data_IF_498598642955
#
_entry.id   IF_498598642955
#
_cell.length_a   1.000
_cell.length_b   1.000
_cell.length_c   1.000
_cell.angle_alpha   90.00
_cell.angle_beta   90.00
_cell.angle_gamma   90.00
#
_symmetry.space_group_name_H-M   'P 1'
#
loop_
_entity.id
_entity.type
_entity.pdbx_description
1 polymer ?
#
# COMPACT_ATOMS: atom_id res chain seq x y z
N UNK A 1 -44.93 -3.85 78.08
CA UNK A 1 -44.65 -5.52 76.99
C UNK A 1 -45.06 -5.35 75.84
N UNK A 2 -44.18 -5.29 75.54
CA UNK A 2 -43.60 -5.77 73.28
C UNK A 2 -42.61 -4.88 72.97
N UNK A 3 -41.17 -5.42 72.66
CA UNK A 3 -40.10 -5.21 72.44
C UNK A 3 -40.28 -5.71 70.64
N UNK A 4 -40.35 -4.64 69.87
CA UNK A 4 -40.41 -5.29 68.55
C UNK A 4 -38.27 -4.82 67.86
N UNK A 5 -37.91 -6.02 67.26
CA UNK A 5 -36.66 -5.78 66.74
C UNK A 5 -37.23 -5.20 65.28
N UNK A 6 -36.50 -4.24 65.12
CA UNK A 6 -36.31 -3.90 63.38
C UNK A 6 -34.63 -4.09 62.88
N UNK A 7 -34.88 -4.92 61.71
CA UNK A 7 -33.49 -5.44 60.95
C UNK A 7 -33.39 -4.71 60.04
N UNK A 8 -32.27 -4.05 59.80
CA UNK A 8 -31.71 -3.18 59.34
C UNK A 8 -31.43 -4.38 57.81
N UNK A 9 -31.95 -3.89 56.54
CA UNK A 9 -31.48 -4.43 55.02
C UNK A 9 -30.65 -3.34 54.71
N UNK A 10 -29.01 -3.69 54.67
CA UNK A 10 -28.26 -3.21 54.15
C UNK A 10 -28.62 -3.51 52.69
N UNK A 11 -29.05 -2.59 51.41
CA UNK A 11 -28.83 -2.72 50.15
C UNK A 11 -27.74 -1.95 49.57
N UNK A 12 -26.63 -3.26 49.19
CA UNK A 12 -25.50 -3.19 48.59
C UNK A 12 -25.88 -2.58 46.59
N UNK A 13 -25.74 -1.09 46.94
CA UNK A 13 -25.85 -0.37 45.63
C UNK A 13 -24.93 -0.96 44.56
N UNK A 14 -24.91 -1.43 43.60
CA UNK A 14 -23.77 -1.72 42.24
C UNK A 14 -23.80 -1.34 41.40
N UNK A 15 -22.49 0.16 41.95
CA UNK A 15 -22.73 0.88 40.58
C UNK A 15 -22.13 0.09 39.19
N UNK A 16 -23.01 0.21 38.59
CA UNK A 16 -22.88 0.14 37.21
C UNK A 16 -22.10 0.96 36.52
N UNK A 17 -20.32 1.02 36.32
CA UNK A 17 -20.11 1.95 35.87
C UNK A 17 -20.12 1.70 34.57
N UNK A 18 -20.82 2.80 33.65
CA UNK A 18 -20.86 2.40 32.44
C UNK A 18 -19.70 3.60 31.64
N UNK A 19 -18.90 2.70 31.05
CA UNK A 19 -18.33 3.39 30.46
C UNK A 19 -18.45 4.15 28.54
N UNK A 20 -18.51 5.40 29.67
CA UNK A 20 -19.22 6.02 28.19
C UNK A 20 -17.66 5.85 26.64
N UNK A 21 -18.42 5.22 26.06
CA UNK A 21 -17.31 5.71 24.69
C UNK A 21 -17.70 7.35 24.39
N UNK A 22 -16.98 7.61 24.27
CA UNK A 22 -16.63 8.82 23.63
C UNK A 22 -16.50 8.80 22.21
N UNK A 23 -17.73 9.62 21.50
CA UNK A 23 -17.87 9.45 20.35
C UNK A 23 -16.03 9.80 19.73
N UNK A 24 -15.71 9.15 18.99
CA UNK A 24 -14.62 9.58 18.08
C UNK A 24 -14.77 10.60 17.52
N UNK A 25 -14.24 12.01 18.12
CA UNK A 25 -14.51 13.38 17.28
C UNK A 25 -13.86 13.25 16.15
N UNK A 26 -14.89 14.08 15.44
CA UNK A 26 -14.61 14.48 13.68
C UNK A 26 -13.33 14.63 13.71
N UNK A 27 -13.12 13.71 12.54
CA UNK A 27 -11.56 13.66 12.22
C UNK A 27 -11.17 15.18 11.20
N UNK A 28 -10.20 15.45 11.54
CA UNK A 28 -9.66 16.79 10.47
C UNK A 28 -9.01 16.35 9.45
N UNK A 29 -10.41 16.16 7.87
CA UNK A 29 -9.34 15.48 6.94
C UNK A 29 -9.49 17.15 6.68
N UNK A 30 -8.50 16.80 5.59
CA UNK A 30 -8.52 18.16 4.41
C UNK A 30 -9.74 18.18 3.68
N UNK A 31 -10.44 19.46 3.83
CA UNK A 31 -10.97 19.72 3.25
C UNK A 31 -11.49 19.65 2.04
N UNK A 32 -10.15 20.26 1.49
CA UNK A 32 -10.27 19.86 -0.26
C UNK A 32 -10.13 18.77 -0.87
N UNK A 33 -9.73 17.77 0.20
CA UNK A 33 -9.63 16.43 -0.43
C UNK A 33 -10.46 15.39 -0.65
N UNK A 34 -11.36 15.66 -1.81
CA UNK A 34 -12.15 14.63 -2.55
C UNK A 34 -11.92 13.74 -3.16
N UNK A 35 -11.80 12.68 -2.73
CA UNK A 35 -11.17 10.98 -3.59
C UNK A 35 -12.31 10.85 -4.88
N UNK A 36 -13.84 10.89 -4.03
CA UNK A 36 -14.97 10.59 -4.80
C UNK A 36 -14.41 11.48 -6.19
N UNK A 37 -15.01 12.40 -5.90
CA UNK A 37 -14.98 13.83 -6.98
C UNK A 37 -13.20 13.49 -7.81
N UNK A 38 -12.26 13.32 -7.47
CA UNK A 38 -11.58 13.04 -7.99
C UNK A 38 -11.57 11.68 -9.30
N UNK A 39 -12.02 10.89 -8.81
CA UNK A 39 -12.14 9.52 -9.25
C UNK A 39 -13.63 10.08 -10.56
N UNK A 40 -14.41 10.49 -10.20
CA UNK A 40 -15.31 10.41 -11.35
C UNK A 40 -14.47 11.56 -12.46
N UNK A 41 -14.04 12.86 -12.02
CA UNK A 41 -12.89 13.48 -12.93
C UNK A 41 -12.29 12.91 -13.79
N UNK A 42 -11.41 11.75 -13.11
CA UNK A 42 -10.87 11.06 -14.02
C UNK A 42 -11.39 10.40 -15.41
N UNK A 43 -12.39 9.42 -15.01
CA UNK A 43 -12.93 8.90 -15.49
C UNK A 43 -14.16 9.52 -16.75
N UNK A 44 -14.48 10.76 -16.65
CA UNK A 44 -14.75 11.86 -16.98
C UNK A 44 -13.92 12.43 -18.21
N UNK A 45 -12.15 12.79 -17.85
CA UNK A 45 -11.02 13.38 -18.43
C UNK A 45 -11.15 11.39 -19.20
N UNK A 46 -11.00 10.70 -18.77
CA UNK A 46 -10.82 9.46 -19.80
C UNK A 46 -11.80 9.40 -21.08
N UNK A 47 -13.12 9.46 -20.38
CA UNK A 47 -14.39 9.17 -21.65
C UNK A 47 -14.05 10.27 -22.74
N UNK A 48 -14.12 11.27 -22.13
CA UNK A 48 -13.71 12.60 -23.40
C UNK A 48 -12.65 12.84 -23.81
N UNK A 49 -11.59 12.41 -23.25
CA UNK A 49 -10.28 11.99 -24.59
C UNK A 49 -10.63 10.73 -25.45
N UNK A 50 -11.37 9.51 -25.25
CA UNK A 50 -11.73 8.99 -26.43
C UNK A 50 -13.05 9.17 -27.46
N UNK A 51 -13.97 9.83 -26.80
CA UNK A 51 -14.91 10.73 -27.69
C UNK A 51 -14.37 12.16 -28.24
N UNK A 52 -13.05 12.10 -28.08
CA UNK A 52 -12.11 13.58 -28.95
C UNK A 52 -12.71 14.92 -28.51
N UNK A 53 -13.70 14.67 -27.14
CA UNK A 53 -14.07 16.04 -26.80
C UNK A 53 -13.04 16.44 -25.80
N UNK A 54 -12.15 16.91 -26.76
CA UNK A 54 -11.31 17.80 -25.90
C UNK A 54 -11.22 19.01 -24.72
N UNK A 55 -12.20 20.17 -25.65
CA UNK A 55 -12.16 20.72 -23.99
C UNK A 55 -12.50 20.33 -23.05
N UNK A 56 -13.90 19.59 -23.09
CA UNK A 56 -14.44 18.80 -21.59
C UNK A 56 -12.95 17.97 -21.12
N UNK A 57 -12.24 16.72 -21.90
CA UNK A 57 -11.07 16.48 -21.30
C UNK A 57 -10.36 16.77 -20.90
N UNK A 58 -9.65 18.52 -21.03
CA UNK A 58 -8.74 19.75 -20.70
C UNK A 58 -9.58 19.76 -19.66
N UNK A 59 -10.74 20.78 -19.48
CA UNK A 59 -11.46 21.12 -18.01
C UNK A 59 -11.41 19.91 -16.97
N UNK A 60 -11.44 18.56 -17.04
CA UNK A 60 -11.78 17.34 -16.07
C UNK A 60 -10.77 16.96 -15.45
N UNK A 61 -9.37 16.90 -16.70
CA UNK A 61 -7.86 17.28 -16.43
C UNK A 61 -7.81 17.79 -15.09
N UNK A 62 -7.88 19.15 -15.50
CA UNK A 62 -7.22 20.58 -15.11
C UNK A 62 -7.98 20.30 -13.53
N UNK A 63 -9.30 20.65 -13.33
CA UNK A 63 -9.71 20.10 -11.91
C UNK A 63 -9.24 19.02 -11.19
N UNK A 64 -9.36 17.68 -11.69
CA UNK A 64 -8.37 16.60 -11.17
C UNK A 64 -7.11 16.49 -10.83
N UNK A 65 -5.99 17.91 -11.38
CA UNK A 65 -5.09 17.88 -11.01
C UNK A 65 -4.98 18.85 -9.60
N UNK A 66 -6.05 19.34 -9.37
CA UNK A 66 -6.25 20.76 -8.46
C UNK A 66 -6.32 19.43 -7.46
N UNK A 67 -6.93 18.69 -7.41
CA UNK A 67 -7.04 17.92 -6.12
C UNK A 67 -6.12 17.00 -5.51
N UNK A 68 -5.48 16.32 -7.18
CA UNK A 68 -3.83 15.53 -6.98
C UNK A 68 -2.98 15.69 -8.38
N UNK A 69 -2.05 16.68 -7.74
CA UNK A 69 -1.22 17.25 -8.48
C UNK A 69 -0.53 16.44 -9.19
N UNK A 70 -0.16 14.99 -8.36
CA UNK A 70 1.04 13.89 -8.71
C UNK A 70 0.29 12.74 -9.20
N UNK A 71 -1.14 12.85 -9.92
CA UNK A 71 -1.46 11.45 -10.55
C UNK A 71 -1.28 11.37 -12.16
N UNK A 72 0.09 10.89 -12.20
CA UNK A 72 0.48 10.43 -13.46
C UNK A 72 -0.45 9.92 -14.48
N UNK A 73 -1.86 9.30 -14.00
CA UNK A 73 -2.89 8.68 -14.78
C UNK A 73 -3.49 10.18 -15.62
N UNK A 74 -3.48 11.34 -14.91
CA UNK A 74 -4.48 12.44 -15.16
C UNK A 74 -3.37 13.27 -16.03
N UNK A 75 -1.96 13.63 -15.52
CA UNK A 75 -1.23 14.28 -16.45
C UNK A 75 -0.95 13.62 -17.56
N UNK A 76 -1.16 12.56 -18.14
CA UNK A 76 -1.11 11.82 -19.10
C UNK A 76 -2.36 11.95 -20.04
N UNK A 77 -3.50 12.12 -19.40
CA UNK A 77 -4.65 12.23 -19.97
C UNK A 77 -5.14 13.85 -20.41
N UNK A 78 -4.59 14.28 -19.22
CA UNK A 78 -4.09 16.07 -19.75
C UNK A 78 -3.52 16.67 -20.89
N UNK A 79 -2.07 15.35 -20.90
CA UNK A 79 -1.18 16.03 -22.58
C UNK A 79 -1.96 15.04 -23.42
N UNK A 80 -2.59 14.43 -23.27
CA UNK A 80 -3.42 13.70 -24.48
C UNK A 80 -4.54 14.98 -25.02
N UNK A 81 -5.23 15.25 -23.85
CA UNK A 81 -6.47 16.39 -23.99
C UNK A 81 -6.12 17.47 -24.90
N UNK A 82 -4.85 18.01 -24.29
CA UNK A 82 -4.58 19.00 -24.79
C UNK A 82 -3.34 19.58 -26.19
N UNK A 83 -3.27 18.40 -26.18
CA UNK A 83 -2.25 17.96 -27.68
C UNK A 83 -3.78 17.87 -28.71
N UNK A 84 -4.68 16.76 -28.64
CA UNK A 84 -6.49 16.69 -29.35
C UNK A 84 -6.62 17.98 -29.50
N UNK A 85 -5.88 19.25 -28.45
CA UNK A 85 -7.52 20.47 -28.35
C UNK A 85 -5.97 21.73 -29.04
N UNK A 86 -4.89 21.32 -29.67
CA UNK A 86 -4.23 21.83 -29.87
C UNK A 86 -3.41 22.87 -29.47
N UNK A 87 -3.28 22.53 -28.33
CA UNK A 87 -2.81 23.27 -27.63
C UNK A 87 -1.10 22.69 -26.61
N UNK A 88 -0.55 22.54 -27.68
CA UNK A 88 0.81 21.76 -28.00
C UNK A 88 1.91 22.08 -27.03
N UNK A 89 2.02 23.52 -26.30
CA UNK A 89 2.78 23.85 -25.35
C UNK A 89 2.44 23.66 -23.94
N UNK A 90 0.78 23.59 -23.65
CA UNK A 90 0.45 22.86 -22.54
C UNK A 90 0.66 21.20 -22.44
N UNK A 91 0.43 20.86 -23.57
CA UNK A 91 0.43 19.35 -23.37
C UNK A 91 1.46 18.99 -23.32
N UNK A 92 3.11 19.33 -23.46
CA UNK A 92 4.66 19.46 -23.32
C UNK A 92 4.28 19.56 -22.04
N UNK A 93 4.19 20.83 -21.38
CA UNK A 93 4.47 21.07 -20.01
C UNK A 93 3.49 19.42 -19.21
N UNK A 94 2.01 19.19 -19.20
CA UNK A 94 1.87 17.85 -18.65
C UNK A 94 2.98 16.59 -19.01
N UNK A 95 3.57 16.87 -19.96
CA UNK A 95 4.17 15.30 -20.51
C UNK A 95 5.43 15.49 -19.80
N UNK A 96 6.16 16.77 -19.97
CA UNK A 96 7.11 17.25 -18.89
C UNK A 96 6.94 16.78 -17.49
N UNK A 97 6.13 17.09 -16.99
CA UNK A 97 5.60 16.85 -15.23
C UNK A 97 5.33 15.20 -14.78
N UNK A 98 4.81 14.54 -15.87
CA UNK A 98 4.77 13.52 -15.69
C UNK A 98 6.29 13.12 -15.60
N UNK A 99 7.00 13.13 -16.38
CA UNK A 99 8.50 12.90 -16.79
C UNK A 99 9.57 13.17 -15.47
N UNK A 100 9.06 13.96 -14.84
CA UNK A 100 10.10 15.00 -13.94
C UNK A 100 9.91 14.05 -12.62
N UNK A 101 8.32 12.93 -12.48
CA UNK A 101 7.98 11.88 -11.41
C UNK A 101 8.95 10.99 -11.74
N UNK A 102 9.91 10.80 -12.30
CA UNK A 102 10.45 9.65 -12.81
C UNK A 102 9.67 8.55 -13.37
N UNK A 103 8.75 8.52 -13.95
CA UNK A 103 7.49 7.85 -14.10
C UNK A 103 8.41 7.76 -16.22
N UNK A 104 7.53 6.70 -16.65
CA UNK A 104 7.87 5.95 -18.46
C UNK A 104 6.66 6.00 -18.73
N UNK A 105 6.59 6.23 -19.87
CA UNK A 105 5.70 5.96 -21.18
C UNK A 105 6.06 5.44 -22.13
N UNK A 106 5.27 4.37 -22.78
CA UNK A 106 5.48 3.79 -24.60
C UNK A 106 5.42 4.64 -25.78
N UNK A 107 5.78 5.54 -26.15
CA UNK A 107 5.41 6.01 -27.41
C UNK A 107 4.70 5.60 -28.23
N UNK A 108 4.44 4.74 -28.48
CA UNK A 108 3.46 3.87 -29.79
C UNK A 108 2.19 3.79 -28.91
N UNK A 109 2.28 4.02 -27.35
CA UNK A 109 0.77 3.69 -26.65
C UNK A 109 0.25 4.82 -26.90
N UNK A 110 0.82 5.95 -26.89
CA UNK A 110 0.17 7.52 -27.25
C UNK A 110 0.68 8.32 -28.67
N UNK A 111 0.66 8.06 -29.73
CA UNK A 111 0.76 8.30 -30.97
C UNK A 111 0.28 9.74 -31.53
N UNK A 112 -1.18 10.32 -30.38
CA UNK A 112 -0.96 11.80 -30.61
C UNK A 112 -0.25 12.43 -29.44
N UNK A 113 0.71 12.46 -28.71
CA UNK A 113 1.70 13.07 -28.26
C UNK A 113 2.91 13.03 -29.29
N UNK A 114 3.10 12.04 -30.04
CA UNK A 114 4.42 12.14 -31.20
C UNK A 114 5.04 13.47 -31.05
N UNK A 115 4.00 14.46 -31.93
CA UNK A 115 4.62 15.87 -32.20
C UNK A 115 5.48 16.24 -31.24
N UNK A 116 4.80 16.10 -30.16
CA UNK A 116 5.49 16.60 -28.49
C UNK A 116 6.90 16.44 -28.50
N UNK A 117 7.55 15.27 -28.67
CA UNK A 117 8.87 14.38 -28.34
C UNK A 117 9.65 15.44 -28.67
N UNK A 118 10.54 15.94 -27.80
CA UNK A 118 12.16 16.58 -28.56
C UNK A 118 13.03 15.76 -27.76
N UNK A 119 14.42 16.40 -27.64
CA UNK A 119 15.77 16.04 -27.21
C UNK A 119 15.68 15.67 -25.82
N UNK A 120 15.06 17.00 -25.12
CA UNK A 120 14.92 17.19 -23.79
C UNK A 120 13.92 15.60 -23.12
N UNK A 121 12.44 15.79 -23.97
CA UNK A 121 11.68 14.47 -23.44
C UNK A 121 12.30 13.38 -23.48
N UNK A 122 12.96 13.27 -24.25
CA UNK A 122 13.90 12.04 -24.88
C UNK A 122 14.86 11.43 -24.07
N UNK A 123 15.59 12.75 -23.38
CA UNK A 123 16.54 12.33 -22.77
C UNK A 123 16.39 12.03 -21.69
N UNK A 124 14.91 12.62 -20.57
CA UNK A 124 14.22 12.48 -19.44
C UNK A 124 13.92 10.99 -19.38
N UNK A 125 13.03 10.35 -20.85
CA UNK A 125 12.57 9.00 -20.89
C UNK A 125 13.47 8.21 -20.43
N UNK A 126 14.79 8.57 -21.44
CA UNK A 126 15.71 7.46 -21.03
C UNK A 126 15.79 7.28 -19.91
N UNK A 127 16.67 8.71 -19.44
CA UNK A 127 17.06 8.29 -17.53
C UNK A 127 16.00 7.79 -16.71
N UNK A 128 14.68 8.33 -17.23
CA UNK A 128 14.13 7.44 -16.25
C UNK A 128 13.49 5.80 -16.23
N UNK A 129 14.10 5.23 -17.78
CA UNK A 129 14.26 4.08 -17.82
C UNK A 129 15.31 3.49 -17.44
N UNK A 130 16.58 4.17 -17.29
CA UNK A 130 17.45 3.63 -16.49
C UNK A 130 17.18 2.81 -15.25
N UNK A 131 18.20 1.45 -14.98
CA UNK A 131 18.12 1.38 -13.76
C UNK A 131 18.71 1.86 -13.00
N UNK A 132 18.37 1.78 -11.29
CA UNK A 132 19.40 2.92 -10.41
C UNK A 132 19.26 1.25 -9.44
N UNK A 133 20.25 1.26 -9.01
CA UNK A 133 20.73 0.77 -7.58
C UNK A 133 20.42 -0.75 -7.76
N UNK A 134 21.06 -1.92 -7.03
CA UNK A 134 21.04 -3.17 -7.12
C UNK A 134 20.36 -3.51 -5.88
N UNK A 135 20.13 -5.05 -5.98
CA UNK A 135 19.58 -6.04 -5.00
C UNK A 135 20.26 -7.23 -4.79
N UNK A 136 20.86 -8.22 -3.60
CA UNK A 136 21.20 -9.40 -3.88
C UNK A 136 19.64 -10.30 -3.64
N UNK A 137 19.22 -11.07 -4.56
CA UNK A 137 18.38 -12.43 -4.72
C UNK A 137 18.95 -12.97 -3.75
N UNK A 138 18.47 -13.37 -2.64
CA UNK A 138 18.22 -14.12 -1.43
C UNK A 138 17.88 -15.24 -1.47
N UNK A 139 16.59 -15.60 -2.46
CA UNK A 139 15.58 -16.67 -2.39
C UNK A 139 15.03 -16.70 -4.21
N UNK A 140 14.79 -17.61 -4.22
CA UNK A 140 14.14 -18.29 -5.65
C UNK A 140 13.15 -19.13 -5.11
N UNK A 141 12.00 -18.92 -5.96
CA UNK A 141 10.90 -20.06 -5.48
C UNK A 141 9.63 -19.99 -6.65
N UNK A 142 10.41 -21.02 -7.90
CA UNK A 142 9.95 -21.36 -8.96
C UNK A 142 8.12 -21.64 -8.28
N UNK A 143 8.31 -22.67 -7.67
CA UNK A 143 6.89 -22.97 -6.62
C UNK A 143 5.76 -22.69 -6.25
N UNK A 144 6.33 -20.99 -6.03
CA UNK A 144 5.28 -20.36 -4.80
C UNK A 144 4.57 -19.38 -6.20
N UNK A 145 2.96 -19.22 -5.98
CA UNK A 145 2.29 -18.68 -6.54
C UNK A 145 1.64 -17.65 -6.14
N UNK A 146 2.22 -16.01 -6.71
CA UNK A 146 1.51 -14.65 -6.53
C UNK A 146 1.98 -14.67 -4.99
N UNK A 147 3.23 -14.27 -4.68
CA UNK A 147 3.77 -13.71 -3.15
C UNK A 147 3.54 -12.66 -3.03
N UNK A 148 2.71 -12.75 -1.49
CA UNK A 148 1.93 -11.34 -1.53
C UNK A 148 2.73 -11.06 -0.07
N UNK A 149 2.48 -11.55 0.55
CA UNK A 149 3.02 -10.79 2.28
C UNK A 149 4.41 -11.68 2.31
N UNK A 150 5.22 -11.08 3.31
CA UNK A 150 6.68 -11.41 3.78
C UNK A 150 6.45 -11.20 5.13
N UNK A 151 7.29 -12.13 6.01
CA UNK A 151 7.13 -12.02 7.40
C UNK A 151 8.56 -12.48 7.31
N UNK A 152 8.98 -11.53 8.68
CA UNK A 152 11.02 -12.17 9.13
C UNK A 152 11.21 -12.36 10.47
N UNK A 153 11.26 -13.95 11.06
CA UNK A 153 11.92 -13.87 12.23
C UNK A 153 13.43 -13.06 12.72
N UNK A 154 13.17 -12.05 13.69
CA UNK A 154 14.81 -11.11 13.17
C UNK A 154 15.70 -11.73 13.61
N UNK A 155 15.35 -12.54 14.89
CA UNK A 155 16.28 -13.78 15.71
C UNK A 155 17.36 -14.63 14.61
N UNK A 156 16.39 -15.53 14.09
CA UNK A 156 16.62 -16.77 13.17
C UNK A 156 16.71 -16.27 11.56
N UNK A 157 15.92 -15.97 11.33
CA UNK A 157 16.23 -15.18 9.97
C UNK A 157 15.33 -15.87 8.98
N UNK A 158 14.40 -17.20 10.04
CA UNK A 158 13.02 -17.55 9.24
C UNK A 158 12.52 -16.77 8.34
N UNK A 159 12.22 -17.14 7.28
CA UNK A 159 11.02 -16.08 6.14
C UNK A 159 9.72 -17.03 6.06
N UNK A 160 8.57 -16.60 6.11
CA UNK A 160 7.40 -16.90 5.97
C UNK A 160 6.92 -15.77 4.55
N UNK A 161 6.03 -17.15 3.68
CA UNK A 161 5.93 -16.00 2.49
C UNK A 161 4.67 -16.40 1.81
N UNK A 162 3.25 -15.10 2.31
CA UNK A 162 2.21 -15.82 1.18
C UNK A 162 2.53 -16.76 -0.16
N UNK A 163 1.82 -17.28 -0.48
CA UNK A 163 0.86 -18.17 -1.32
C UNK A 163 -0.21 -17.70 -2.01
N UNK A 164 -0.31 -16.27 -2.51
CA UNK A 164 -1.97 -16.08 -2.71
C UNK A 164 -2.98 -17.06 -3.37
N UNK A 165 -2.50 -17.43 -4.59
CA UNK A 165 -3.21 -18.03 -5.57
C UNK A 165 -2.97 -19.49 -5.47
N UNK A 166 -2.26 -19.68 -4.16
CA UNK A 166 -2.51 -21.78 -3.94
C UNK A 166 -2.80 -21.85 -2.49
N UNK A 167 -3.51 -20.34 -2.04
CA UNK A 167 -4.19 -20.66 -0.81
C UNK A 167 -3.42 -20.71 0.12
N UNK A 168 -2.06 -20.61 0.33
CA UNK A 168 -1.45 -21.02 1.39
C UNK A 168 -0.22 -20.68 2.41
N UNK A 169 0.22 -20.58 3.29
CA UNK A 169 1.30 -19.83 4.31
C UNK A 169 2.47 -21.11 4.09
N UNK A 170 3.70 -20.09 3.64
CA UNK A 170 4.78 -21.29 3.64
C UNK A 170 5.97 -20.62 4.53
N UNK A 171 6.66 -21.30 4.64
CA UNK A 171 8.05 -21.25 5.55
C UNK A 171 9.38 -21.68 5.41
N UNK A 172 10.18 -20.78 4.63
CA UNK A 172 11.42 -21.15 4.59
C UNK A 172 13.02 -21.41 5.14
N UNK A 173 12.94 -22.93 5.43
CA UNK A 173 13.97 -23.56 6.15
C UNK A 173 15.36 -23.69 5.08
N UNK A 174 16.17 -23.29 5.48
CA UNK A 174 17.59 -23.78 4.86
C UNK A 174 17.41 -23.38 3.52
N UNK A 175 16.79 -22.19 3.02
CA UNK A 175 16.60 -21.78 1.14
C UNK A 175 15.46 -22.66 0.67
N UNK A 176 14.54 -23.93 1.58
CA UNK A 176 13.89 -24.79 1.44
C UNK A 176 12.59 -24.50 1.60
N UNK A 177 11.10 -23.82 0.66
CA UNK A 177 10.23 -23.69 0.78
C UNK A 177 9.18 -25.14 1.33
N UNK A 178 8.69 -24.81 2.56
CA UNK A 178 7.80 -25.74 3.49
C UNK A 178 6.49 -24.85 3.04
N UNK A 179 5.29 -25.72 3.18
CA UNK A 179 3.97 -25.87 3.29
C UNK A 179 3.61 -25.06 5.27
N UNK A 180 3.38 -24.21 5.68
CA UNK A 180 3.21 -24.35 7.19
C UNK A 180 1.70 -24.19 7.87
N UNK A 181 0.67 -23.05 6.73
CA UNK A 181 -0.65 -23.67 6.85
C UNK A 181 -1.70 -23.74 5.08
N UNK A 182 -2.38 -24.85 4.89
CA UNK A 182 -3.19 -24.56 4.19
C UNK A 182 -5.21 -23.95 4.26
N UNK A 183 -5.03 -22.92 3.28
CA UNK A 183 -6.54 -22.58 3.39
C UNK A 183 -7.10 -22.83 3.00
N UNK A 184 -8.82 -22.79 2.96
CA UNK A 184 -9.78 -23.41 2.22
C UNK A 184 -9.44 -22.99 0.87
N UNK A 185 -10.37 -23.48 -0.48
CA UNK A 185 -10.47 -23.43 -1.97
C UNK A 185 -11.12 -22.11 -2.23
N UNK A 186 -10.38 -21.30 -2.57
CA UNK A 186 -11.04 -19.73 -2.87
C UNK A 186 -10.45 -18.61 -1.68
N UNK A 187 -9.71 -19.17 -0.90
CA UNK A 187 -9.41 -18.38 0.31
C UNK A 187 -7.67 -18.31 -0.03
N UNK A 188 -7.25 -16.77 -0.38
CA UNK A 188 -5.90 -16.40 -0.56
C UNK A 188 -4.85 -16.16 1.02
N UNK A 189 -3.99 -16.02 1.15
CA UNK A 189 -3.27 -15.40 2.36
C UNK A 189 -2.32 -14.30 1.54
N UNK A 190 -2.94 -13.39 1.96
CA UNK A 190 -2.29 -11.97 1.86
C UNK A 190 -0.98 -11.53 2.43
N UNK A 191 -1.48 -10.15 3.31
CA UNK A 191 -0.22 -9.80 4.35
C UNK A 191 -0.20 -10.63 5.63
N UNK A 192 0.69 -10.56 5.65
CA UNK A 192 1.91 -11.31 6.79
C UNK A 192 2.18 -10.74 8.08
N UNK A 193 2.30 -11.04 9.56
CA UNK A 193 2.82 -10.02 10.16
C UNK A 193 2.98 -11.29 11.75
N UNK A 194 4.63 -10.68 11.87
CA UNK A 194 4.75 -11.58 13.12
C UNK A 194 5.19 -10.80 14.32
N UNK A 195 4.48 -11.66 15.77
CA UNK A 195 4.39 -10.65 17.18
C UNK A 195 4.89 -11.89 17.80
N UNK A 196 5.96 -12.32 18.48
CA UNK A 196 6.13 -13.18 19.51
C UNK A 196 6.53 -14.23 18.70
N UNK A 197 5.44 -15.32 19.28
CA UNK A 197 4.93 -16.93 18.63
C UNK A 197 4.10 -16.83 17.86
N UNK A 198 3.25 -15.77 17.37
CA UNK A 198 1.95 -15.59 16.51
C UNK A 198 3.05 -14.94 15.26
N UNK A 199 2.42 -15.85 14.02
CA UNK A 199 2.19 -15.47 12.86
C UNK A 199 0.80 -14.77 12.72
N UNK A 200 0.83 -13.45 12.04
CA UNK A 200 -1.05 -12.89 11.86
C UNK A 200 -0.90 -12.97 10.18
N UNK A 201 -1.88 -13.54 9.60
CA UNK A 201 -2.29 -13.69 8.48
C UNK A 201 -3.29 -13.00 7.61
N UNK A 202 -3.73 -11.92 7.24
CA UNK A 202 -4.72 -11.78 6.34
C UNK A 202 -5.03 -12.15 5.43
N UNK A 203 -6.34 -12.93 5.38
CA UNK A 203 -6.82 -13.80 4.26
C UNK A 203 -8.31 -13.19 3.92
N UNK A 204 -8.33 -13.78 2.83
CA UNK A 204 -9.38 -13.41 2.11
C UNK A 204 -9.98 -14.42 0.32
N UNK A 205 -11.62 -14.16 0.24
CA UNK A 205 -11.77 -14.79 -1.11
C UNK A 205 -11.33 -13.94 -2.32
N UNK A 206 -10.69 -14.41 -3.45
CA UNK A 206 -10.61 -13.84 -4.62
C UNK A 206 -10.36 -14.40 -5.57
N UNK A 207 -10.53 -13.96 -7.28
CA UNK A 207 -10.30 -14.55 -8.33
C UNK A 207 -9.08 -15.10 -8.97
N UNK A 208 -8.22 -14.64 -8.15
CA UNK A 208 -6.31 -15.42 -8.12
C UNK A 208 -6.30 -16.17 -7.71
N UNK A 209 -7.18 -16.36 -6.19
CA UNK A 209 -7.02 -17.87 -5.56
C UNK A 209 -7.47 -19.15 -6.32
N UNK A 210 -6.79 -20.12 -6.67
CA UNK A 210 -7.56 -21.34 -7.01
C UNK A 210 -8.66 -21.92 -6.13
N UNK A 211 -9.82 -22.27 -6.86
CA UNK A 211 -11.36 -22.73 -6.35
C UNK A 211 -11.89 -21.52 -5.91
N UNK A 212 -11.56 -20.43 -6.36
CA UNK A 212 -12.56 -19.29 -6.13
C UNK A 212 -13.94 -19.27 -7.00
N UNK A 213 -14.87 -19.16 -6.32
CA UNK A 213 -16.28 -19.38 -6.89
C UNK A 213 -16.92 -17.79 -6.38
N UNK A 214 -17.28 -17.40 -7.43
CA UNK A 214 -17.90 -15.81 -7.10
C UNK A 214 -19.69 -16.10 -6.45
N UNK A 215 -19.78 -17.34 -6.63
CA UNK A 215 -20.97 -18.06 -6.16
C UNK A 215 -21.20 -18.22 -4.49
N UNK A 216 -20.39 -18.35 -4.05
CA UNK A 216 -20.12 -18.73 -2.44
C UNK A 216 -19.74 -16.96 -1.65
N UNK A 217 -19.92 -17.00 -0.56
CA UNK A 217 -20.34 -15.97 0.37
C UNK A 217 -18.36 -15.90 0.65
N UNK A 218 -18.26 -14.36 0.23
CA UNK A 218 -17.09 -13.81 0.41
C UNK A 218 -16.44 -14.19 1.57
N UNK A 219 -15.19 -15.12 1.52
CA UNK A 219 -14.51 -14.72 3.23
C UNK A 219 -13.55 -13.88 3.57
N UNK A 220 -13.10 -13.15 4.75
CA UNK A 220 -12.36 -12.57 4.62
C UNK A 220 -11.81 -12.40 6.51
N UNK A 221 -10.72 -13.27 6.95
CA UNK A 221 -10.29 -13.35 8.19
C UNK A 221 -9.04 -13.07 8.62
N UNK A 222 -8.69 -12.52 9.66
CA UNK A 222 -7.07 -12.45 10.26
C UNK A 222 -7.15 -14.01 11.06
N UNK A 223 -6.08 -14.60 10.79
CA UNK A 223 -5.83 -15.92 11.83
C UNK A 223 -4.75 -15.37 12.08
N UNK A 224 -4.41 -16.17 13.50
CA UNK A 224 -3.35 -16.06 14.50
C UNK A 224 -3.22 -17.51 14.29
N UNK A 225 -1.64 -17.58 13.57
CA UNK A 225 -1.41 -19.10 13.80
C UNK A 225 0.15 -18.80 14.07
N UNK A 226 0.07 -20.28 15.02
CA UNK A 226 1.12 -20.63 15.71
C UNK A 226 2.51 -21.04 14.59
N UNK A 227 3.99 -19.80 14.53
CA UNK A 227 4.73 -19.68 13.60
C UNK A 227 5.86 -20.92 13.51
N UNK A 228 5.34 -22.01 14.23
CA UNK A 228 5.86 -23.34 14.21
C UNK A 228 5.19 -24.14 13.65
N UNK A 229 4.01 -24.75 14.10
CA UNK A 229 3.28 -25.55 13.77
C UNK A 229 2.17 -25.22 12.78
N UNK A 230 2.00 -23.97 12.90
CA UNK A 230 1.06 -23.54 11.85
C UNK A 230 -0.04 -24.14 11.93
N UNK A 231 -0.88 -24.18 13.41
CA UNK A 231 -2.04 -24.32 14.18
C UNK A 231 -2.24 -22.93 13.82
N UNK A 232 -3.69 -22.87 13.84
CA UNK A 232 -4.75 -21.48 13.80
C UNK A 232 -4.80 -21.63 15.93
N UNK A 233 -4.50 -20.69 16.34
CA UNK A 233 -4.64 -20.50 17.91
C UNK A 233 -6.31 -19.65 17.53
N UNK A 234 -6.65 -18.73 16.56
CA UNK A 234 -7.82 -18.05 16.97
C UNK A 234 -8.23 -17.05 15.27
N UNK A 235 -9.45 -17.16 15.60
CA UNK A 235 -9.85 -16.27 14.39
C UNK A 235 -10.53 -14.83 14.16
N UNK A 236 -10.18 -14.11 13.51
CA UNK A 236 -11.21 -12.81 13.58
C UNK A 236 -11.53 -12.15 12.28
N UNK A 237 -13.10 -12.40 12.75
CA UNK A 237 -14.01 -11.89 11.44
C UNK A 237 -14.62 -10.93 11.48
N UNK A 238 -15.39 -9.93 10.43
CA UNK A 238 -16.55 -9.38 10.43
C UNK A 238 -17.73 -9.98 9.91
N UNK A 239 -18.48 -10.76 10.57
CA UNK A 239 -20.03 -11.63 9.57
C UNK A 239 -21.06 -10.41 8.92
N UNK A 240 -21.04 -9.10 9.46
CA UNK A 240 -21.82 -8.53 9.41
C UNK A 240 -21.32 -7.47 8.39
N UNK A 241 -20.30 -7.47 7.56
CA UNK A 241 -19.64 -6.72 6.55
C UNK A 241 -18.89 -6.82 5.54
N UNK A 242 -18.96 -7.15 4.71
CA UNK A 242 -18.53 -7.56 3.33
C UNK A 242 -17.04 -7.49 3.29
N UNK A 243 -16.05 -7.80 3.38
CA UNK A 243 -14.81 -7.50 3.58
C UNK A 243 -13.70 -7.88 2.61
N UNK A 244 -12.65 -7.21 2.21
CA UNK A 244 -11.50 -7.93 1.50
C UNK A 244 -9.76 -7.55 2.09
N UNK A 245 -9.46 -8.50 3.00
CA UNK A 245 -8.49 -7.81 4.05
C UNK A 245 -7.26 -8.48 3.01
N UNK A 246 -6.01 -7.39 2.90
CA UNK A 246 -5.15 -7.06 1.95
C UNK A 246 -3.66 -7.05 3.23
N UNK A 247 -3.24 -6.28 3.14
CA UNK A 247 -2.31 -6.03 4.20
C UNK A 247 -2.41 -6.11 5.55
N UNK A 248 -1.65 -6.31 6.88
CA UNK A 248 -1.59 -6.15 8.01
C UNK A 248 -0.36 -6.19 8.47
N UNK A 249 -0.54 -5.20 10.14
CA UNK A 249 0.50 -4.95 10.29
C UNK A 249 0.36 -5.02 12.23
N UNK A 250 1.27 -5.77 12.81
CA UNK A 250 1.61 -6.02 14.50
C UNK A 250 2.04 -5.19 14.80
N UNK A 251 1.03 -3.79 15.40
CA UNK A 251 1.62 -3.05 15.98
C UNK A 251 2.27 -3.08 17.62
N UNK A 252 2.42 -1.95 18.01
CA UNK A 252 3.13 -1.84 19.67
C UNK A 252 1.60 -2.28 20.49
N UNK A 253 0.96 -2.16 20.58
CA UNK A 253 -0.36 -2.45 21.43
C UNK A 253 -1.55 -3.35 20.53
N UNK A 254 -1.94 -2.85 18.97
CA UNK A 254 -2.70 -3.33 18.80
C UNK A 254 -2.32 -4.06 16.93
N UNK A 255 -3.06 -4.63 16.61
CA UNK A 255 -3.67 -5.01 15.07
C UNK A 255 -3.84 -3.81 14.19
N UNK A 256 -3.52 -4.05 13.34
CA UNK A 256 -4.32 -3.26 11.71
C UNK A 256 -3.74 -4.13 10.67
N UNK A 257 -5.06 -3.94 9.54
CA UNK A 257 -5.11 -4.66 8.62
C UNK A 257 -5.85 -3.52 7.62
N UNK A 258 -5.88 -3.40 6.46
CA UNK A 258 -6.72 -3.21 5.43
C UNK A 258 -7.25 -3.79 4.57
N UNK A 259 -8.73 -2.84 4.78
CA UNK A 259 -9.84 -3.52 3.59
C UNK A 259 -9.86 -2.95 2.60
N UNK A 260 -9.21 -3.55 0.92
CA UNK A 260 -9.26 -3.03 -0.32
C UNK A 260 -10.88 -3.28 -0.42
N UNK A 261 -11.88 -3.68 0.06
CA UNK A 261 -13.49 -3.30 -0.87
C UNK A 261 -13.97 -2.30 -0.19
N UNK A 262 -13.83 -1.89 1.43
CA UNK A 262 -14.48 -0.78 1.68
C UNK A 262 -13.61 -0.15 1.82
N UNK A 263 -12.19 0.49 1.15
CA UNK A 263 -11.46 1.30 1.67
C UNK A 263 -11.43 1.78 3.06
N UNK A 264 -11.03 0.80 4.02
CA UNK A 264 -10.89 0.93 5.29
C UNK A 264 -9.92 0.59 6.17
N UNK A 265 -9.23 1.08 6.99
CA UNK A 265 -8.41 0.41 8.18
C UNK A 265 -8.75 0.29 9.60
N UNK A 266 -9.18 -1.23 9.65
CA UNK A 266 -9.44 -1.72 10.54
C UNK A 266 -8.40 -1.84 11.54
N UNK A 267 -8.59 -2.06 12.97
CA UNK A 267 -7.80 -2.26 14.39
C UNK A 267 -8.64 -3.43 15.10
N UNK A 268 -7.52 -4.55 15.58
CA UNK A 268 -7.91 -5.15 16.69
C UNK A 268 -6.97 -5.05 17.87
N UNK A 269 -7.93 -4.38 19.11
CA UNK A 269 -7.13 -3.71 20.06
C UNK A 269 -7.00 -4.20 20.93
N UNK A 270 -5.37 -4.81 21.52
CA UNK A 270 -4.82 -5.81 22.63
C UNK A 270 -4.59 -7.26 21.53
N UNK A 271 -4.60 -7.19 20.47
CA UNK A 271 -4.62 -8.53 19.50
C UNK A 271 -5.85 -9.22 19.97
N UNK A 272 -6.88 -8.75 20.44
CA UNK A 272 -8.20 -9.72 20.87
C UNK A 272 -9.18 -8.62 20.52
N UNK A 273 -10.54 -9.49 20.79
CA UNK A 273 -11.52 -9.08 20.57
C UNK A 273 -12.50 -8.59 19.15
N UNK A 274 -12.95 -8.10 18.69
CA UNK A 274 -13.77 -7.63 18.09
C UNK A 274 -13.00 -6.25 16.77
N UNK A 275 -12.98 -6.40 15.86
CA UNK A 275 -12.45 -5.36 14.84
C UNK A 275 -13.40 -3.83 14.98
N UNK A 276 -12.42 -2.59 15.00
CA UNK A 276 -12.72 -1.69 15.69
C UNK A 276 -12.68 -0.89 13.72
N UNK A 277 -13.31 0.21 13.25
CA UNK A 277 -12.96 0.71 12.08
C UNK A 277 -12.46 2.03 12.71
N UNK A 278 -10.27 1.77 12.33
CA UNK A 278 -9.95 3.56 12.28
C UNK A 278 -9.73 3.97 11.70
N UNK A 279 -10.07 3.48 10.33
CA UNK A 279 -10.27 4.67 8.86
C UNK A 279 -11.45 4.07 8.20
N UNK A 280 -12.96 5.19 8.49
CA UNK A 280 -14.06 4.62 8.04
C UNK A 280 -14.04 4.73 6.16
N UNK A 281 -14.81 4.16 5.78
CA UNK A 281 -15.04 4.10 4.45
C UNK A 281 -15.21 5.63 3.89
N UNK A 282 -14.65 5.94 2.49
CA UNK A 282 -14.76 7.06 1.76
C UNK A 282 -13.12 7.80 1.45
N UNK A 283 -12.59 7.62 2.94
CA UNK A 283 -11.67 8.50 2.73
C UNK A 283 -9.88 7.85 1.60
N UNK A 284 -10.26 6.65 1.70
CA UNK A 284 -9.35 5.94 0.84
C UNK A 284 -9.56 5.10 0.34
N UNK A 285 -8.87 4.99 -1.24
CA UNK A 285 -10.01 3.97 -1.95
C UNK A 285 -9.01 2.43 -2.55
N UNK A 286 -7.85 2.10 -2.10
CA UNK A 286 -7.64 0.44 -1.75
C UNK A 286 -6.11 1.24 -0.95
N UNK A 287 -6.59 0.66 0.31
CA UNK A 287 -5.63 0.81 1.87
C UNK A 287 -4.66 -0.23 1.60
N UNK A 288 -3.61 -0.09 1.37
CA UNK A 288 -2.81 -1.51 1.55
C UNK A 288 -1.29 -1.07 2.51
N UNK A 289 -0.19 -1.51 2.70
CA UNK A 289 0.94 -0.91 3.37
C UNK A 289 0.84 -0.19 4.87
N UNK A 290 0.71 -0.81 6.02
CA UNK A 290 1.16 0.14 7.33
C UNK A 290 1.88 -0.23 8.01
N UNK A 291 2.65 0.91 8.77
CA UNK A 291 3.48 1.21 10.09
C UNK A 291 3.39 1.97 10.30
N UNK A 292 3.90 1.67 12.01
CA UNK A 292 4.07 2.52 13.26
C UNK A 292 5.34 3.53 13.50
N UNK A 293 4.75 4.30 13.58
CA UNK A 293 6.49 5.29 13.96
C UNK A 293 7.15 4.41 15.85
N UNK A 294 8.12 4.40 16.12
CA UNK A 294 8.78 4.19 16.94
C UNK A 294 7.85 3.96 18.94
N UNK A 295 7.35 5.31 18.83
CA UNK A 295 6.68 5.67 19.78
C UNK A 295 5.21 4.89 19.68
N UNK A 296 4.62 4.23 18.81
CA UNK A 296 3.84 3.48 18.70
C UNK A 296 2.21 4.40 18.84
N UNK A 297 2.33 5.34 18.08
CA UNK A 297 1.51 6.73 18.18
C UNK A 297 1.21 7.20 17.22
N UNK A 298 1.76 7.20 16.04
CA UNK A 298 1.53 7.44 14.51
C UNK A 298 1.31 6.05 13.64
N UNK A 299 -0.06 5.96 13.03
CA UNK A 299 0.29 4.85 11.88
C UNK A 299 0.07 5.99 10.79
N UNK A 300 1.56 5.51 9.88
CA UNK A 300 1.15 5.25 8.24
C UNK A 300 0.74 4.19 7.54
N UNK A 301 -0.37 4.95 6.64
CA UNK A 301 -1.02 3.92 5.90
C UNK A 301 -0.87 4.00 4.66
N UNK A 302 -0.21 3.56 3.23
CA UNK A 302 -0.34 3.35 1.90
C UNK A 302 -2.08 3.68 1.01
N UNK A 303 -2.83 4.07 0.76
CA UNK A 303 -3.58 4.27 -0.17
C UNK A 303 -3.24 4.08 -1.59
N UNK A 304 -3.14 3.11 -2.42
CA UNK A 304 -2.72 2.97 -3.31
C UNK A 304 -2.88 3.67 -4.20
N UNK A 305 -4.04 4.47 -4.60
CA UNK A 305 -5.14 5.51 -5.43
C UNK A 305 -4.41 6.58 -4.59
N UNK A 306 -4.66 7.27 -3.44
CA UNK A 306 -4.32 8.86 -3.67
C UNK A 306 -2.93 8.84 -2.61
N UNK A 307 -1.96 8.20 -2.20
CA UNK A 307 -0.73 8.56 -1.58
C UNK A 307 -0.83 7.93 -0.12
N UNK A 308 0.22 8.51 0.54
CA UNK A 308 0.50 8.29 2.02
C UNK A 308 -0.40 9.34 2.57
N UNK A 309 -0.93 8.38 4.34
CA UNK A 309 -1.72 9.57 5.16
C UNK A 309 -0.62 8.82 6.36
N UNK A 310 -1.15 9.87 7.21
CA UNK A 310 -0.60 10.07 8.75
C UNK A 310 -1.83 9.94 9.79
N UNK A 311 -2.04 9.24 10.69
CA UNK A 311 -3.17 8.73 11.61
C UNK A 311 -2.45 9.27 12.90
N UNK A 312 -2.93 9.90 13.72
CA UNK A 312 -2.44 10.41 14.87
C UNK A 312 -3.07 9.14 16.37
N UNK A 313 -2.78 8.06 16.54
CA UNK A 313 -3.90 7.06 16.87
C UNK A 313 -4.42 7.10 18.70
N UNK A 314 -3.68 8.38 18.84
CA UNK A 314 -4.39 9.07 20.12
C UNK A 314 -5.45 10.19 20.14
N UNK A 315 -5.32 10.98 19.22
CA UNK A 315 -6.71 11.61 18.65
C UNK A 315 -7.42 11.65 17.64
N UNK A 316 -6.87 10.53 16.72
CA UNK A 316 -8.07 9.89 15.47
C UNK A 316 -7.63 10.56 14.51
N UNK A 317 -6.87 11.99 14.72
CA UNK A 317 -6.78 12.78 13.28
C UNK A 317 -6.00 12.17 12.26
N UNK A 318 -6.38 12.45 11.11
CA UNK A 318 -5.61 12.19 10.01
C UNK A 318 -5.30 13.26 9.06
N UNK A 319 -4.35 12.96 8.45
CA UNK A 319 -3.49 13.99 7.63
C UNK A 319 -2.87 13.63 6.24
N UNK A 320 -2.85 13.70 4.87
CA UNK A 320 -2.10 13.46 4.22
C UNK A 320 -0.91 13.34 4.24
N UNK A 321 0.04 12.69 3.69
CA UNK A 321 1.49 13.15 3.85
C UNK A 321 2.09 14.02 2.53
N UNK A 322 2.54 14.95 2.85
CA UNK A 322 3.15 16.22 1.67
C UNK A 322 4.60 15.60 1.49
N UNK A 323 4.38 16.08 0.30
CA UNK A 323 5.98 15.25 -0.24
C UNK A 323 6.14 16.59 -1.27
N UNK A 324 7.63 16.04 -1.42
CA UNK A 324 7.92 17.03 -2.72
C UNK A 324 7.72 17.30 -3.87
N UNK A 325 7.00 18.16 -4.92
CA UNK A 325 6.52 18.28 -6.14
C UNK A 325 7.11 17.78 -6.98
N UNK A 326 8.19 17.22 -7.42
CA UNK A 326 8.69 16.16 -8.57
C UNK A 326 8.68 14.54 -8.14
N UNK A 327 7.80 14.06 -6.68
CA UNK A 327 7.77 12.63 -6.21
C UNK A 327 5.73 12.33 -6.50
N UNK A 328 5.73 10.98 -6.90
CA UNK A 328 4.88 10.51 -6.50
C UNK A 328 4.53 9.78 -5.69
N UNK A 329 3.48 10.02 -4.50
CA UNK A 329 3.33 8.69 -3.52
C UNK A 329 2.21 7.80 -4.08
N UNK A 330 1.65 7.96 -5.44
CA UNK A 330 0.52 7.20 -5.62
C UNK A 330 1.16 5.87 -5.76
N UNK A 331 0.55 4.92 -5.90
CA UNK A 331 0.91 3.29 -6.22
C UNK A 331 2.21 2.77 -5.74
N UNK A 332 1.90 3.21 -4.18
CA UNK A 332 2.81 2.54 -3.05
C UNK A 332 1.98 1.50 -2.45
N UNK A 333 2.12 0.46 -2.32
CA UNK A 333 2.20 -0.99 -1.93
C UNK A 333 2.52 -1.21 -0.61
N UNK A 334 3.88 -1.50 -0.28
CA UNK A 334 3.86 -2.13 0.81
C UNK A 334 4.98 -0.98 1.76
N UNK A 335 5.08 -0.74 3.18
CA UNK A 335 5.73 -0.07 4.00
C UNK A 335 6.57 -0.61 4.92
N UNK A 336 7.35 -0.01 5.48
CA UNK A 336 8.45 -0.66 6.36
C UNK A 336 9.19 0.49 6.73
N UNK A 337 10.02 0.69 8.13
CA UNK A 337 9.85 1.62 9.16
C UNK A 337 11.62 1.38 9.07
N UNK A 338 13.00 2.32 8.86
CA UNK A 338 14.28 2.06 9.69
C UNK A 338 14.69 3.16 10.02
N UNK A 339 14.73 3.38 11.10
CA UNK A 339 14.72 4.70 11.83
C UNK A 339 13.48 6.04 11.56
N UNK A 340 13.81 7.20 10.96
CA UNK A 340 12.79 8.04 10.79
C UNK A 340 12.42 7.80 9.38
N UNK A 341 13.17 6.88 8.90
CA UNK A 341 12.56 6.90 7.45
C UNK A 341 11.59 5.76 6.98
N UNK A 342 10.48 5.78 6.19
CA UNK A 342 9.96 5.36 5.11
C UNK A 342 10.79 3.84 4.59
N UNK A 343 10.54 3.22 4.41
CA UNK A 343 10.85 1.91 2.87
C UNK A 343 9.99 2.20 1.94
N UNK A 344 9.30 2.24 0.84
CA UNK A 344 8.26 1.89 0.09
C UNK A 344 8.45 1.12 -0.84
N UNK A 345 7.57 0.32 -1.33
CA UNK A 345 7.39 -0.51 -2.05
C UNK A 345 6.48 0.31 -3.25
N UNK A 346 6.82 0.51 -4.31
CA UNK A 346 5.93 1.20 -5.34
C UNK A 346 5.96 0.43 -6.97
N UNK A 347 4.61 -0.14 -6.91
CA UNK A 347 4.63 -0.82 -8.47
C UNK A 347 3.38 -0.10 -9.04
N UNK A 348 2.56 0.96 -8.50
CA UNK A 348 1.28 1.16 -9.46
C UNK A 348 2.41 1.96 -10.49
N UNK A 349 3.22 2.18 -10.12
CA UNK A 349 4.46 2.78 -11.56
C UNK A 349 4.87 2.62 -12.07
N UNK A 350 4.91 2.54 -13.21
CA UNK A 350 6.06 2.66 -14.06
C UNK A 350 7.53 3.05 -14.05
N UNK A 351 8.63 2.94 -13.97
CA UNK A 351 9.69 1.61 -13.91
C UNK A 351 8.87 0.91 -12.11
N UNK A 352 8.86 -0.02 -11.64
CA UNK A 352 9.05 -0.43 -10.70
C UNK A 352 9.94 -0.05 -9.91
N UNK A 353 9.94 0.68 -8.56
CA UNK A 353 10.69 0.64 -7.64
C UNK A 353 10.83 0.74 -6.76
N UNK A 354 11.84 1.15 -5.45
CA UNK A 354 11.70 0.92 -4.23
C UNK A 354 12.42 2.19 -3.10
N UNK A 355 11.83 3.19 -2.47
CA UNK A 355 11.75 4.47 -2.24
C UNK A 355 12.51 4.28 -0.62
N UNK A 356 12.92 5.25 -0.38
CA UNK A 356 13.17 5.65 0.57
C UNK A 356 13.09 6.90 0.83
N UNK A 357 11.72 7.39 2.00
CA UNK A 357 11.27 8.29 1.98
C UNK A 357 11.57 9.14 3.55
N UNK A 358 12.00 10.07 3.59
CA UNK A 358 12.75 10.79 5.09
C UNK A 358 11.70 11.55 5.34
N UNK A 359 11.13 11.50 6.55
CA UNK A 359 10.27 12.21 7.48
C UNK A 359 10.37 13.08 7.87
N UNK A 360 10.14 14.38 8.66
CA UNK A 360 9.90 15.31 9.34
C UNK A 360 9.74 14.52 10.57
N UNK A 361 10.39 15.04 11.89
CA UNK A 361 10.36 15.02 13.14
C UNK A 361 9.19 14.69 13.82
N UNK A 362 7.72 15.34 13.16
CA UNK A 362 6.55 14.58 13.85
C UNK A 362 5.79 14.01 12.48
N UNK A 363 6.25 13.18 11.75
CA UNK A 363 5.72 12.54 10.67
C UNK A 363 4.72 13.10 9.81
N UNK A 364 4.60 14.87 9.64
CA UNK A 364 3.83 15.25 8.69
C UNK A 364 4.02 15.33 7.48
N UNK A 365 5.49 15.54 6.92
CA UNK A 365 5.44 15.89 5.52
C UNK A 365 7.39 14.64 5.43
N UNK A 366 7.35 14.48 4.09
CA UNK A 366 8.54 13.79 3.65
C UNK A 366 9.40 15.23 2.92
N UNK A 367 10.49 15.37 3.49
CA UNK A 367 11.46 15.88 3.48
C UNK A 367 12.49 15.85 1.91
N UNK A 368 12.69 14.62 1.96
CA UNK A 368 13.40 14.18 1.06
C UNK A 368 12.90 12.49 0.31
N UNK A 369 12.63 12.30 -0.56
CA UNK A 369 12.88 10.80 -1.47
C UNK A 369 14.51 10.54 -2.17
N UNK A 370 14.31 9.52 -1.95
CA UNK A 370 16.05 8.60 -2.76
C UNK A 370 14.93 7.42 -3.02
N UNK A 371 15.59 7.18 -4.54
CA UNK A 371 15.31 5.88 -5.43
C UNK A 371 16.28 4.78 -4.91
N UNK A 372 16.32 3.34 -3.94
CA UNK A 372 16.96 2.53 -3.83
C UNK A 372 17.43 1.23 -4.52
N UNK A 373 16.07 1.17 -5.38
CA UNK A 373 16.05 0.34 -7.04
C UNK A 373 14.93 0.62 -7.82
N UNK A 374 15.23 0.67 -9.17
CA UNK A 374 14.18 1.11 -10.31
C UNK A 374 14.87 0.28 -11.18
N UNK A 375 13.41 -0.58 -11.43
CA UNK A 375 13.75 -1.50 -12.64
C UNK A 375 14.86 -2.24 -12.47
N UNK A 376 15.58 -3.00 -13.69
CA UNK A 376 16.28 -3.91 -13.56
C UNK A 376 15.57 -5.23 -13.85
N UNK A 377 17.05 -6.26 -13.98
CA UNK A 377 16.26 -7.66 -13.70
C UNK A 377 15.85 -8.09 -12.11
N UNK A 378 14.79 -9.04 -12.26
CA UNK A 378 14.06 -9.40 -11.22
C UNK A 378 13.34 -8.49 -10.28
N UNK A 379 13.27 -7.15 -10.55
CA UNK A 379 12.75 -5.97 -9.87
C UNK A 379 11.59 -6.50 -10.68
N UNK A 380 9.96 -7.06 -10.55
CA UNK A 380 9.18 -7.18 -11.34
C UNK A 380 7.70 -7.37 -9.87
N UNK A 381 6.88 -5.82 -10.04
CA UNK A 381 5.84 -5.60 -9.73
C UNK A 381 6.23 -6.26 -7.84
N UNK A 382 7.76 -5.90 -6.85
CA UNK A 382 7.50 -6.02 -5.78
C UNK A 382 6.46 -5.75 -4.95
N UNK A 383 5.74 -6.39 -3.29
CA UNK A 383 5.13 -6.58 -2.91
C UNK A 383 5.68 -6.04 -1.64
N UNK A 384 5.42 -7.57 -0.56
CA UNK A 384 5.57 -7.50 0.40
C UNK A 384 6.60 -7.01 1.28
N UNK A 385 7.49 -6.24 2.11
CA UNK A 385 8.81 -6.03 2.87
C UNK A 385 9.01 -5.94 4.33
N UNK A 386 9.95 -5.91 4.80
CA UNK A 386 10.45 -6.06 5.91
C UNK A 386 11.94 -5.47 6.11
N UNK A 387 11.98 -4.69 7.32
CA UNK A 387 13.20 -4.03 7.51
C UNK A 387 13.60 -4.69 8.86
N UNK A 388 15.13 -5.88 8.58
CA UNK A 388 15.56 -6.46 9.85
C UNK A 388 16.98 -6.17 10.49
N UNK A 389 17.46 -4.90 11.14
CA UNK A 389 18.49 -4.05 11.40
C UNK A 389 18.86 -3.28 10.29
N UNK A 390 20.17 -3.51 9.98
CA UNK A 390 19.81 -2.31 7.91
C UNK A 390 19.75 -2.91 7.18
N UNK A 391 18.93 -4.59 7.36
CA UNK A 391 18.78 -4.92 5.81
C UNK A 391 17.17 -4.66 5.67
N UNK A 392 17.09 -4.39 4.60
CA UNK A 392 15.54 -4.35 3.92
C UNK A 392 15.92 -5.84 3.04
N UNK A 393 14.52 -6.66 3.39
CA UNK A 393 14.01 -7.39 2.82
C UNK A 393 13.19 -7.86 2.05
N UNK A 394 12.74 -8.22 1.12
CA UNK A 394 11.41 -7.75 0.35
C UNK A 394 11.07 -8.49 -0.90
N UNK A 395 10.13 -8.76 -1.46
CA UNK A 395 9.41 -9.69 -2.37
C UNK A 395 9.21 -8.85 -3.55
N UNK A 396 10.87 -8.85 -4.29
CA UNK A 396 11.13 -8.12 -5.27
C UNK A 396 10.50 -8.47 -6.99
N UNK A 397 9.79 -9.68 -6.77
CA UNK A 397 9.43 -10.70 -8.01
C UNK A 397 7.78 -11.46 -7.56
N UNK A 398 6.91 -10.78 -7.66
CA UNK A 398 5.73 -11.57 -6.74
C UNK A 398 5.06 -12.57 -8.13
N UNK A 399 5.14 -12.75 -9.01
CA UNK A 399 4.34 -13.14 -10.15
C UNK A 399 3.40 -13.07 -10.59
N UNK A 400 2.66 -11.90 -9.91
CA UNK A 400 1.33 -10.89 -10.49
C UNK A 400 1.72 -10.78 -11.76
N UNK A 401 2.36 -10.32 -12.36
CA UNK A 401 2.24 -10.32 -13.78
C UNK A 401 2.20 -11.80 -14.65
N UNK A 402 2.24 -12.95 -14.04
CA UNK A 402 1.92 -14.14 -14.53
C UNK A 402 0.97 -14.45 -14.66
N UNK A 403 -0.30 -13.75 -14.09
CA UNK A 403 -1.63 -15.00 -13.78
C UNK A 403 -2.27 -13.58 -14.10
N UNK A 404 -3.55 -13.80 -14.97
CA UNK A 404 -4.68 -13.50 -15.65
C UNK A 404 -5.71 -12.56 -14.12
N UNK A 405 -6.31 -11.59 -14.27
CA UNK A 405 -7.59 -11.34 -13.17
C UNK A 405 -8.31 -12.09 -12.81
N UNK A 406 -8.28 -13.42 -13.47
CA UNK A 406 -9.31 -15.00 -13.17
C UNK A 406 -8.38 -15.91 -12.64
N UNK A 407 -7.26 -16.02 -12.04
CA UNK A 407 -6.18 -16.65 -11.85
C UNK A 407 -5.64 -17.40 -12.43
N UNK A 408 -6.04 -17.22 -13.84
CA UNK A 408 -5.45 -18.41 -14.69
C UNK A 408 -4.01 -17.91 -15.49
N UNK A 409 -3.03 -18.73 -15.34
CA UNK A 409 -1.62 -18.69 -15.80
C UNK A 409 -1.68 -18.22 -16.95
N UNK A 410 -0.77 -16.75 -17.18
CA UNK A 410 -0.46 -16.27 -18.89
C UNK A 410 0.84 -17.07 -19.12
N UNK A 411 1.32 -17.80 -18.18
CA UNK A 411 2.53 -18.41 -19.04
C UNK A 411 2.81 -19.77 -18.85
N UNK A 412 3.21 -21.17 -19.60
CA UNK A 412 3.00 -22.35 -18.79
C UNK A 412 4.45 -22.76 -18.18
N UNK A 413 5.13 -21.36 -18.39
CA UNK A 413 6.40 -21.67 -17.24
C UNK A 413 6.42 -20.41 -16.77
N UNK A 414 5.80 -20.06 -15.49
CA UNK A 414 6.03 -18.69 -15.03
C UNK A 414 7.32 -18.48 -14.17
N UNK A 415 8.01 -17.35 -14.35
CA UNK A 415 8.97 -17.10 -13.65
C UNK A 415 8.88 -17.46 -12.03
N UNK A 416 10.57 -17.47 -11.41
CA UNK A 416 10.35 -17.70 -9.77
C UNK A 416 9.86 -16.44 -9.35
N UNK A 417 9.52 -16.55 -8.06
CA UNK A 417 9.04 -15.33 -7.04
C UNK A 417 10.66 -14.96 -6.59
N UNK A 418 10.61 -13.73 -6.27
CA UNK A 418 12.19 -13.55 -6.13
C UNK A 418 12.14 -12.42 -4.44
N UNK A 419 12.86 -13.15 -3.95
CA UNK A 419 12.92 -12.66 -2.41
C UNK A 419 14.53 -11.72 -2.76
N UNK A 420 14.50 -10.19 -2.66
CA UNK A 420 15.39 -9.09 -2.80
C UNK A 420 16.14 -8.98 -1.15
N UNK A 421 17.47 -8.61 -1.01
CA UNK A 421 17.75 -8.11 0.10
C UNK A 421 18.63 -6.49 -0.21
N UNK A 422 18.41 -5.42 0.69
CA UNK A 422 19.30 -4.37 0.10
C UNK A 422 20.03 -3.60 1.86
N UNK A 423 21.41 -3.33 1.40
CA UNK A 423 21.62 -3.15 3.04
C UNK A 423 20.96 -1.48 3.07
N UNK A 424 20.62 -1.12 3.57
CA UNK A 424 20.50 0.29 3.79
C UNK A 424 21.24 1.29 4.27
N UNK A 425 22.91 0.89 4.27
CA UNK A 425 23.91 1.88 5.19
C UNK A 425 24.68 1.92 3.75
N UNK A 426 24.66 0.74 3.10
CA UNK A 426 25.26 1.09 1.96
C UNK A 426 24.84 1.26 0.31
N UNK A 427 23.94 2.45 0.84
CA UNK A 427 23.08 2.73 -0.64
C UNK A 427 24.57 4.05 -1.61
N UNK A 428 24.54 3.80 -2.60
CA UNK A 428 25.14 4.07 -3.59
C UNK A 428 25.33 5.88 -3.35
N UNK A 429 26.17 6.46 -3.21
CA UNK A 429 25.87 8.18 -3.01
C UNK A 429 25.52 8.27 -4.67
N UNK A 430 25.57 7.76 -5.43
CA UNK A 430 24.70 7.96 -7.03
C UNK A 430 23.09 8.29 -7.39
N UNK A 431 22.62 7.52 -6.27
CA UNK A 431 21.17 7.40 -6.27
C UNK A 431 20.54 9.23 -6.37
N UNK A 432 19.91 8.77 -7.19
CA UNK A 432 18.89 10.49 -7.34
C UNK A 432 18.40 10.70 -6.12
N UNK A 433 18.28 12.02 -5.75
CA UNK A 433 17.80 12.29 -4.51
C UNK A 433 16.61 13.78 -4.81
N UNK A 434 15.78 13.06 -4.48
CA UNK A 434 14.81 14.66 -4.90
C UNK A 434 14.88 14.88 -3.40
N UNK A 435 15.32 16.40 -3.51
CA UNK A 435 14.75 17.82 -2.69
C UNK A 435 14.25 18.95 -3.00
N UNK A 436 13.32 19.01 -2.07
CA UNK A 436 12.85 20.74 -2.62
C UNK A 436 13.37 21.71 -3.66
N UNK A 437 12.95 22.13 -4.30
CA UNK A 437 13.64 23.18 -5.35
C UNK A 437 13.47 24.12 -4.29
N UNK A 438 14.60 24.94 -4.18
CA UNK A 438 15.39 26.35 -3.67
C UNK A 438 13.79 26.99 -4.02
N UNK A 439 13.34 27.51 -2.93
CA UNK A 439 12.05 28.31 -2.28
C UNK A 439 12.30 29.81 -3.20
N UNK A 440 13.58 30.01 -3.57
CA UNK A 440 13.78 31.41 -3.88
C UNK A 440 13.61 31.42 -5.21
N UNK A 441 13.04 30.50 -6.18
CA UNK A 441 12.64 30.85 -7.91
C UNK A 441 11.18 31.33 -7.25
N UNK A 442 10.50 32.51 -7.75
CA UNK A 442 9.16 33.03 -7.82
C UNK A 442 8.85 31.65 -8.79
N UNK A 443 7.53 31.31 -8.77
CA UNK A 443 6.61 30.47 -9.73
C UNK A 443 6.01 31.67 -10.49
N UNK A 444 5.54 31.22 -11.87
CA UNK A 444 5.79 31.72 -12.87
C UNK A 444 4.27 32.43 -12.98
#
# INVERSE_FOLDING_TARGET
MRRLWGRLSAVLAAGVMACAVLPVSAQTVDPDFDLGRFRALRIEAARAVQAKEWDKAVAASDEALIIMPSSGAVLLLSAQARAGAGKAAEAKASLRDYLARGMVVSKSSYPQLSPLWDAKLDQQLMANSEPIGTFKSVQRHAALSVAEGLAIEAKSGKTYLSALSRGAVNIVNNGVLNPLHSLPEGVGAYGLALRGDDLWVATSSGAVTKGYDPAKPAVAEVLQIDRLSGQVKARFTDEATPRRFGDIFAGKTDLYVSDGQKGEVLRLSNYSGGFEVLIPEGYMGSPQGLVENEAGNVLIVSDYSSGLYRINLDSGDMDRLEAPANITLLGIDGLARHGNDLIAVQNGIKPDRILRLRLSADWKTISRAETLVRGGEGLREPTGLQVVGNKLIFIARSQWSDVGADGTPLSVTPGPAIVGEIDLERIPKSVPRFSEPDARQPRP
#
